data_IF_444207050099
#
_entry.id   IF_444207050099
#
_cell.length_a   1.000
_cell.length_b   1.000
_cell.length_c   1.000
_cell.angle_alpha   90.00
_cell.angle_beta   90.00
_cell.angle_gamma   90.00
#
_symmetry.space_group_name_H-M   'P 1'
#
loop_
_entity.id
_entity.type
_entity.pdbx_description
1 polymer ?
#
# COMPACT_ATOMS: atom_id res chain seq x y z
N UNK A 1 -40.27 -34.01 39.04
CA UNK A 1 -39.90 -32.83 39.71
C UNK A 1 -38.07 -33.53 40.29
N UNK A 2 -36.95 -32.78 39.85
CA UNK A 2 -36.30 -31.32 39.72
C UNK A 2 -35.09 -31.81 39.35
N UNK A 3 -34.17 -31.90 38.29
CA UNK A 3 -32.92 -30.91 38.01
C UNK A 3 -32.15 -30.73 39.05
N UNK A 4 -31.08 -30.03 38.53
CA UNK A 4 -29.95 -29.70 38.95
C UNK A 4 -29.14 -30.71 37.88
N UNK A 5 -28.10 -30.00 36.80
CA UNK A 5 -26.89 -29.56 36.49
C UNK A 5 -25.84 -28.91 37.54
N UNK A 6 -24.73 -29.95 37.09
CA UNK A 6 -23.16 -29.07 36.60
C UNK A 6 -22.64 -29.76 36.13
N UNK A 7 -22.41 -29.22 34.61
CA UNK A 7 -21.48 -29.76 33.93
C UNK A 7 -20.25 -28.49 34.13
N UNK A 8 -19.42 -28.45 34.70
CA UNK A 8 -18.42 -27.42 35.41
C UNK A 8 -17.55 -28.14 36.22
N UNK A 9 -16.93 -29.55 35.63
CA UNK A 9 -15.26 -29.98 36.27
C UNK A 9 -14.76 -28.71 35.95
N UNK A 10 -14.51 -27.84 36.82
CA UNK A 10 -13.34 -27.05 37.54
C UNK A 10 -12.33 -27.65 37.81
N UNK A 11 -11.01 -27.88 37.22
CA UNK A 11 -9.87 -27.95 37.99
C UNK A 11 -9.09 -27.20 38.77
N UNK A 12 -9.69 -27.13 40.19
CA UNK A 12 -8.64 -26.13 40.91
C UNK A 12 -7.56 -25.63 40.66
N UNK A 13 -7.20 -24.31 39.82
CA UNK A 13 -5.69 -24.70 39.66
C UNK A 13 -5.04 -23.94 41.36
N UNK A 14 -4.10 -24.84 41.57
CA UNK A 14 -3.37 -25.23 42.81
C UNK A 14 -2.06 -25.00 42.25
N UNK A 15 -1.53 -23.97 41.62
CA UNK A 15 -0.13 -23.08 41.41
C UNK A 15 0.08 -22.68 42.92
N UNK A 16 1.21 -23.03 43.52
CA UNK A 16 1.80 -22.00 44.45
C UNK A 16 2.88 -21.66 43.91
N UNK A 17 3.09 -21.36 42.75
CA UNK A 17 4.27 -20.86 42.12
C UNK A 17 3.59 -20.84 40.69
N UNK A 18 3.81 -19.68 39.88
CA UNK A 18 3.53 -19.56 38.47
C UNK A 18 4.17 -20.53 37.75
N UNK A 19 3.48 -21.02 36.54
CA UNK A 19 4.28 -22.17 35.94
C UNK A 19 5.53 -21.86 35.47
N UNK A 20 6.81 -22.71 35.69
CA UNK A 20 8.12 -22.10 35.46
C UNK A 20 8.26 -21.52 33.71
N UNK A 21 7.39 -20.88 33.60
CA UNK A 21 7.42 -20.26 31.57
C UNK A 21 8.73 -19.53 31.77
N UNK A 22 10.13 -19.53 31.49
CA UNK A 22 10.94 -19.00 31.18
C UNK A 22 10.73 -18.25 29.53
N UNK A 23 10.28 -16.61 29.61
CA UNK A 23 10.04 -15.91 28.41
C UNK A 23 11.62 -16.15 27.50
N UNK A 24 12.66 -16.33 27.57
CA UNK A 24 13.28 -16.98 26.72
C UNK A 24 13.26 -17.79 26.29
N UNK A 25 12.29 -19.25 26.80
CA UNK A 25 12.17 -19.90 25.83
C UNK A 25 11.38 -19.83 24.40
N UNK A 26 10.62 -18.73 24.54
CA UNK A 26 9.86 -18.71 23.58
C UNK A 26 10.56 -17.42 22.70
N UNK A 27 10.98 -16.57 23.08
CA UNK A 27 12.07 -15.98 21.95
C UNK A 27 12.87 -16.62 21.16
N UNK A 28 12.86 -16.17 19.84
CA UNK A 28 13.56 -16.41 18.76
C UNK A 28 15.35 -15.86 19.44
N UNK A 29 16.08 -17.08 19.15
CA UNK A 29 17.29 -17.46 19.78
C UNK A 29 18.27 -15.37 19.66
N UNK A 30 18.50 -15.11 18.51
CA UNK A 30 18.74 -14.26 17.70
C UNK A 30 17.86 -13.18 18.32
N UNK A 31 16.97 -12.85 18.74
CA UNK A 31 16.82 -11.26 19.93
C UNK A 31 16.79 -11.47 20.93
N UNK A 32 17.36 -12.40 22.09
CA UNK A 32 17.63 -12.64 23.03
C UNK A 32 19.14 -12.33 22.45
N UNK A 33 19.79 -11.79 21.75
CA UNK A 33 21.21 -11.35 21.86
C UNK A 33 21.40 -9.72 21.72
N UNK A 34 19.75 -9.46 21.08
CA UNK A 34 19.80 -7.71 21.16
C UNK A 34 18.57 -7.72 21.59
N UNK A 35 18.61 -7.31 22.89
CA UNK A 35 17.64 -6.60 23.97
C UNK A 35 17.07 -5.61 23.74
N UNK A 36 16.19 -4.90 23.85
CA UNK A 36 15.56 -3.66 23.71
C UNK A 36 16.77 -2.51 23.64
N UNK A 37 17.80 -2.63 24.05
CA UNK A 37 18.66 -1.69 24.11
C UNK A 37 19.70 -1.61 23.15
N UNK A 38 19.44 -2.66 22.26
CA UNK A 38 20.76 -2.31 21.01
C UNK A 38 20.24 -2.36 19.95
N UNK A 39 19.21 -1.73 19.78
CA UNK A 39 18.58 -0.71 18.39
C UNK A 39 19.84 0.32 18.31
N UNK A 40 20.72 0.61 16.96
CA UNK A 40 21.39 1.15 17.04
C UNK A 40 21.39 2.73 17.60
N UNK A 41 21.95 3.32 18.33
CA UNK A 41 21.35 4.46 18.74
C UNK A 41 21.71 5.48 17.63
N UNK A 42 21.02 5.99 16.61
CA UNK A 42 20.96 6.75 15.86
C UNK A 42 20.64 7.76 16.36
N UNK A 43 21.48 9.16 16.18
CA UNK A 43 21.31 10.22 16.54
C UNK A 43 19.87 11.08 16.20
N UNK A 44 19.32 12.06 17.08
CA UNK A 44 18.13 12.56 16.45
C UNK A 44 18.59 13.26 15.16
N UNK A 45 19.30 13.95 14.85
CA UNK A 45 20.49 14.80 13.29
C UNK A 45 20.42 13.73 12.81
N UNK A 46 20.79 12.23 13.02
CA UNK A 46 20.58 11.55 11.39
C UNK A 46 19.56 10.89 10.81
N UNK A 47 18.76 10.72 12.16
CA UNK A 47 17.20 10.78 11.78
C UNK A 47 16.69 11.56 11.50
N UNK A 48 16.68 12.57 11.69
CA UNK A 48 16.23 13.83 10.89
C UNK A 48 16.98 13.90 9.19
N UNK A 49 18.25 13.66 9.22
CA UNK A 49 18.47 13.43 7.35
C UNK A 49 18.46 12.31 6.75
N UNK A 50 17.96 11.10 7.82
CA UNK A 50 17.48 9.92 6.87
C UNK A 50 15.67 10.36 6.26
N UNK A 51 15.21 11.09 7.20
CA UNK A 51 13.44 11.40 6.66
C UNK A 51 13.85 12.23 5.80
N UNK A 52 14.82 13.61 5.82
CA UNK A 52 14.64 14.34 4.85
C UNK A 52 15.10 14.08 3.53
N UNK A 53 15.77 12.90 3.54
CA UNK A 53 16.63 12.53 2.25
C UNK A 53 15.56 11.92 1.43
N UNK A 54 14.64 11.12 2.38
CA UNK A 54 13.33 9.87 1.51
C UNK A 54 12.61 11.67 1.28
N UNK A 55 12.13 12.26 1.51
CA UNK A 55 11.12 13.37 2.09
C UNK A 55 11.25 14.21 0.43
N UNK A 56 12.78 14.82 0.32
CA UNK A 56 13.20 14.92 -0.62
C UNK A 56 13.00 14.42 -2.33
N UNK A 57 13.43 12.93 -2.41
CA UNK A 57 13.07 12.00 -3.25
C UNK A 57 11.22 12.00 -3.56
N UNK A 58 10.97 12.14 -2.25
CA UNK A 58 9.31 11.58 -2.58
C UNK A 58 8.41 12.88 -3.10
N UNK A 59 9.16 14.32 -2.83
CA UNK A 59 8.76 15.23 -3.19
C UNK A 59 8.81 16.00 -4.45
N UNK A 60 9.68 15.40 -4.92
CA UNK A 60 10.18 16.00 -6.22
C UNK A 60 9.35 14.87 -7.79
N UNK A 61 9.22 13.11 -6.90
CA UNK A 61 8.13 12.34 -8.18
C UNK A 61 7.04 12.49 -7.53
N UNK A 62 6.56 13.20 -6.88
CA UNK A 62 5.00 13.64 -6.56
C UNK A 62 5.00 15.10 -7.74
N UNK A 63 5.81 15.71 -7.42
CA UNK A 63 5.68 16.66 -7.86
C UNK A 63 5.88 16.74 -9.38
N UNK A 64 6.12 15.43 -9.99
CA UNK A 64 6.40 15.83 -11.41
C UNK A 64 4.95 14.67 -11.89
N UNK A 65 4.85 13.74 -11.22
CA UNK A 65 3.47 13.01 -10.94
C UNK A 65 2.34 14.10 -11.23
N UNK A 66 2.24 14.94 -10.52
CA UNK A 66 1.36 15.98 -10.30
C UNK A 66 1.00 16.89 -11.67
N UNK A 67 2.08 17.22 -12.12
CA UNK A 67 2.58 17.84 -13.22
C UNK A 67 1.93 17.38 -14.36
N UNK A 68 2.75 15.87 -14.17
CA UNK A 68 2.08 15.81 -15.79
C UNK A 68 0.68 15.12 -15.70
N UNK A 69 -0.07 14.96 -14.91
CA UNK A 69 -1.34 14.49 -14.75
C UNK A 69 -2.13 15.87 -14.96
N UNK A 70 -1.75 16.74 -14.57
CA UNK A 70 -2.48 18.19 -14.63
C UNK A 70 -2.23 18.32 -16.29
N UNK A 71 -1.05 18.09 -16.97
CA UNK A 71 -1.13 18.01 -18.41
C UNK A 71 -2.09 17.31 -19.04
N UNK A 72 -2.04 15.94 -18.65
CA UNK A 72 -2.91 15.13 -19.60
C UNK A 72 -4.56 15.67 -19.07
N UNK A 73 -5.08 16.11 -18.15
CA UNK A 73 -6.58 17.06 -17.73
C UNK A 73 -6.48 18.10 -18.32
N UNK A 74 -5.41 18.78 -18.94
CA UNK A 74 -5.59 20.07 -19.31
C UNK A 74 -5.97 19.50 -20.73
N UNK A 75 -5.13 18.45 -21.28
CA UNK A 75 -4.97 18.02 -22.88
C UNK A 75 -6.44 16.90 -23.41
N UNK A 76 -7.43 16.63 -21.93
CA UNK A 76 -8.43 15.90 -21.99
C UNK A 76 -9.72 16.78 -22.25
N UNK A 77 -9.69 18.01 -21.47
CA UNK A 77 -10.61 19.03 -21.42
C UNK A 77 -10.29 19.74 -23.11
N UNK A 78 -9.48 20.17 -23.31
CA UNK A 78 -9.33 21.13 -24.66
C UNK A 78 -9.36 20.55 -25.82
N UNK A 79 -8.36 19.02 -26.10
CA UNK A 79 -8.73 18.59 -27.11
C UNK A 79 -9.60 17.50 -26.81
N UNK A 80 -8.85 16.03 -27.20
CA UNK A 80 -10.06 14.84 -27.05
C UNK A 80 -9.20 13.83 -25.65
N UNK A 81 -10.38 12.97 -25.46
CA UNK A 81 -10.01 11.90 -24.32
C UNK A 81 -8.50 11.11 -25.18
N UNK A 82 -8.94 10.53 -26.27
CA UNK A 82 -7.81 9.90 -26.75
C UNK A 82 -6.17 10.59 -27.20
N UNK A 83 -6.07 11.46 -27.67
CA UNK A 83 -5.16 12.48 -27.45
C UNK A 83 -4.34 12.74 -26.49
N UNK A 84 -4.82 13.04 -25.21
CA UNK A 84 -5.00 12.98 -23.71
C UNK A 84 -3.85 11.52 -23.57
N UNK A 85 -4.57 10.33 -23.79
CA UNK A 85 -4.50 8.84 -23.18
C UNK A 85 -3.15 8.58 -24.08
N UNK A 86 -3.17 8.94 -24.98
CA UNK A 86 -1.77 8.74 -26.22
C UNK A 86 -0.05 9.84 -25.68
N UNK A 87 -0.63 10.49 -25.56
CA UNK A 87 -0.17 11.43 -24.48
C UNK A 87 0.63 10.40 -23.05
N UNK A 88 -0.15 9.60 -22.26
CA UNK A 88 0.16 9.68 -21.32
C UNK A 88 0.54 8.13 -21.51
N UNK A 89 0.28 7.79 -21.99
CA UNK A 89 0.95 6.26 -22.78
C UNK A 89 2.21 6.52 -23.06
N UNK A 90 2.72 7.65 -23.82
CA UNK A 90 4.05 7.92 -24.02
C UNK A 90 4.85 8.41 -23.39
N UNK A 91 4.43 8.63 -21.94
CA UNK A 91 5.49 9.25 -20.70
C UNK A 91 6.06 7.64 -20.37
N UNK A 92 7.72 8.04 -20.49
CA UNK A 92 7.97 6.84 -19.79
C UNK A 92 7.68 6.43 -18.09
N UNK A 93 6.59 7.22 -17.54
CA UNK A 93 6.35 7.53 -16.06
C UNK A 93 4.93 6.35 -16.06
N UNK A 94 4.98 5.23 -15.84
CA UNK A 94 3.84 4.21 -15.56
C UNK A 94 2.60 4.38 -14.66
N UNK A 95 3.16 5.05 -13.44
CA UNK A 95 2.12 5.89 -12.63
C UNK A 95 0.92 6.71 -12.84
N UNK A 96 1.26 7.31 -14.11
CA UNK A 96 0.39 8.54 -14.68
C UNK A 96 -0.55 7.64 -14.93
N UNK A 97 -0.54 6.52 -15.83
CA UNK A 97 -1.69 5.63 -16.80
C UNK A 97 -2.30 4.91 -15.72
N UNK A 98 -1.61 4.17 -14.68
CA UNK A 98 -2.45 3.98 -13.81
C UNK A 98 -3.49 4.66 -12.86
N UNK A 99 -2.58 6.01 -12.90
CA UNK A 99 -3.80 7.43 -12.06
C UNK A 99 -4.87 7.72 -12.59
N UNK A 100 -4.72 7.35 -14.41
CA UNK A 100 -6.15 7.71 -15.20
C UNK A 100 -6.77 6.56 -14.91
N UNK A 101 -6.22 5.90 -14.69
CA UNK A 101 -7.16 4.14 -15.57
C UNK A 101 -7.89 4.32 -14.03
N UNK A 102 -7.48 4.37 -12.66
CA UNK A 102 -8.13 4.28 -11.54
C UNK A 102 -9.04 5.60 -11.24
N UNK A 103 -9.13 6.43 -12.45
CA UNK A 103 -10.48 7.75 -12.15
C UNK A 103 -11.41 6.77 -13.40
N UNK A 104 -10.96 6.40 -14.18
CA UNK A 104 -11.99 5.74 -15.32
C UNK A 104 -12.88 4.65 -14.87
N UNK A 105 -12.28 4.26 -13.88
CA UNK A 105 -12.80 3.24 -13.87
C UNK A 105 -14.26 2.90 -12.61
N UNK A 106 -14.03 4.22 -11.66
CA UNK A 106 -14.90 4.23 -10.88
C UNK A 106 -16.06 5.05 -11.15
N UNK A 107 -15.73 6.03 -12.26
CA UNK A 107 -16.65 6.86 -13.17
C UNK A 107 -17.08 6.19 -14.32
N UNK A 108 -18.47 4.95 -14.33
CA UNK A 108 -18.91 4.10 -15.81
C UNK A 108 -19.67 5.06 -16.38
N UNK A 109 -20.30 6.41 -16.10
CA UNK A 109 -20.85 7.42 -17.24
C UNK A 109 -20.00 7.90 -18.01
N UNK A 110 -18.37 8.23 -17.57
CA UNK A 110 -17.78 8.34 -18.82
C UNK A 110 -16.74 6.91 -19.47
N UNK A 111 -17.27 5.97 -18.82
CA UNK A 111 -17.15 4.90 -20.12
C UNK A 111 -17.65 3.90 -20.96
N UNK A 112 -19.04 5.15 -20.71
CA UNK A 112 -20.05 4.34 -22.28
C UNK A 112 -19.74 4.72 -23.30
N UNK A 113 -18.82 5.97 -23.52
CA UNK A 113 -18.13 5.96 -25.12
C UNK A 113 -16.47 5.41 -24.99
N UNK A 114 -16.19 4.47 -23.98
CA UNK A 114 -14.58 4.58 -23.84
C UNK A 114 -14.39 2.53 -23.68
N UNK A 115 -15.32 1.62 -24.78
CA UNK A 115 -15.25 0.60 -25.05
C UNK A 115 -13.62 0.28 -25.82
N UNK A 116 -13.91 1.29 -26.80
CA UNK A 116 -12.16 1.66 -27.63
C UNK A 116 -11.17 2.13 -27.38
N UNK A 117 -11.45 2.40 -25.94
CA UNK A 117 -10.81 2.75 -25.01
C UNK A 117 -9.22 2.14 -24.37
N UNK A 118 -10.46 1.33 -24.04
CA UNK A 118 -9.95 -0.46 -23.45
C UNK A 118 -9.05 -0.86 -24.08
N UNK A 119 -9.89 -1.03 -25.39
CA UNK A 119 -9.03 -2.08 -26.20
C UNK A 119 -7.72 -1.29 -26.95
N UNK A 120 -7.53 -0.01 -26.86
CA UNK A 120 -6.10 0.68 -27.16
C UNK A 120 -5.13 0.42 -26.34
N UNK A 121 -5.82 0.75 -24.84
CA UNK A 121 -5.08 0.22 -23.43
C UNK A 121 -4.23 -1.17 -24.22
N UNK A 122 -5.82 -1.72 -23.61
CA UNK A 122 -4.98 -3.38 -24.11
C UNK A 122 -4.25 -3.79 -25.01
N UNK A 123 -4.18 -3.19 -25.88
CA UNK A 123 -3.82 -3.38 -27.49
C UNK A 123 -2.11 -2.94 -27.41
N UNK A 124 -1.83 -1.89 -26.54
CA UNK A 124 -0.25 -0.79 -26.47
C UNK A 124 -0.14 -1.76 -25.10
N UNK A 125 -0.24 -2.37 -23.88
CA UNK A 125 0.10 -2.50 -22.89
C UNK A 125 0.46 -4.26 -23.18
N UNK A 126 -0.15 -4.51 -24.12
CA UNK A 126 -0.28 -6.58 -24.02
C UNK A 126 -1.05 -7.20 -23.55
N UNK A 127 -2.14 -6.44 -22.56
CA UNK A 127 -2.85 -6.80 -21.32
C UNK A 127 -4.30 -7.40 -22.19
N UNK A 128 -3.93 -8.94 -22.55
CA UNK A 128 -5.36 -8.96 -23.69
C UNK A 128 -6.19 -9.12 -22.66
N UNK A 129 -7.41 -8.61 -23.57
CA UNK A 129 -8.79 -8.47 -22.85
C UNK A 129 -9.43 -10.23 -23.10
N UNK A 130 -9.86 -10.88 -22.07
CA UNK A 130 -9.86 -12.13 -22.39
C UNK A 130 -11.79 -11.39 -22.28
#
# INVERSE_FOLDING_TARGET
MTTTNDSNMIIPETRDHPAGLDFNDFLPKHIQQYGCDQQPFISEIETINTIMKGHKAAKAGLDYRRKQVQIVLAMWATKDSKTALEYAINLDEKSIIIDILNVMIWKPYIGLEFGHCFDFIAMHTGIASK
#
